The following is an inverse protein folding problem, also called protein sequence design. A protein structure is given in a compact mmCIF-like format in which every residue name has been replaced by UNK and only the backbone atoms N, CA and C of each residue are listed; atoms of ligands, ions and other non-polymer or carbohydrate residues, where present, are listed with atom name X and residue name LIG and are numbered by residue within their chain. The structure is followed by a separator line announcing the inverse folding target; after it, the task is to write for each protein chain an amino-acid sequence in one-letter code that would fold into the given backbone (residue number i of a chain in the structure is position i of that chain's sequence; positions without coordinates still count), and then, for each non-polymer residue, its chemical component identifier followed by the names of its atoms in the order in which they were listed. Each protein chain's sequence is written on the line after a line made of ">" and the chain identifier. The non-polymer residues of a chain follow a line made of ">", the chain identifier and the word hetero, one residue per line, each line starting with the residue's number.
data_IF_987242712454
#
_entry.id   IF_987242712454
#
_cell.length_a   1.000
_cell.length_b   1.000
_cell.length_c   1.000
_cell.angle_alpha   90.00
_cell.angle_beta   90.00
_cell.angle_gamma   90.00
#
_symmetry.space_group_name_H-M   'P 1'
#
loop_
_entity.id
_entity.type
_entity.pdbx_description
1 polymer ?
#
# COMPACT_ATOMS: atom_id res chain seq x y z
N UNK A 1 -23.26 -7.89 -9.36
CA UNK A 1 -24.46 -9.28 -10.06
C UNK A 1 -24.03 -9.93 -10.94
N UNK A 2 -23.42 -8.92 -12.08
CA UNK A 2 -23.20 -10.10 -13.22
C UNK A 2 -22.04 -11.09 -13.04
N UNK A 3 -21.23 -10.75 -12.16
CA UNK A 3 -20.29 -12.16 -12.19
C UNK A 3 -20.56 -13.12 -10.89
N UNK A 4 -21.63 -12.74 -10.40
CA UNK A 4 -22.41 -13.70 -9.66
C UNK A 4 -23.46 -14.97 -10.50
N UNK A 5 -23.48 -14.16 -11.48
CA UNK A 5 -24.78 -14.72 -12.67
C UNK A 5 -23.64 -15.63 -13.11
N UNK A 6 -23.22 -15.08 -13.73
CA UNK A 6 -22.12 -16.15 -15.03
C UNK A 6 -21.20 -17.52 -14.22
N UNK A 7 -21.13 -16.92 -11.95
CA UNK A 7 -20.51 -18.41 -11.32
C UNK A 7 -21.47 -19.29 -11.72
N UNK A 8 -22.50 -19.07 -11.18
CA UNK A 8 -24.04 -20.18 -11.23
C UNK A 8 -24.30 -20.40 -12.54
N UNK A 9 -24.56 -19.36 -13.54
CA UNK A 9 -24.46 -20.43 -14.90
C UNK A 9 -23.75 -21.25 -15.46
N UNK A 10 -22.46 -21.27 -14.80
CA UNK A 10 -20.92 -22.24 -15.25
C UNK A 10 -21.28 -23.19 -14.51
N UNK A 11 -21.40 -22.97 -12.90
CA UNK A 11 -21.46 -24.11 -11.69
C UNK A 11 -22.70 -25.09 -12.08
N UNK A 12 -24.36 -24.02 -12.88
CA UNK A 12 -25.12 -24.64 -13.21
C UNK A 12 -25.91 -24.97 -11.45
N UNK A 13 -25.65 -24.55 -10.59
CA UNK A 13 -26.07 -24.05 -9.16
C UNK A 13 -25.73 -22.72 -8.05
N UNK A 14 -26.71 -22.53 -7.67
CA UNK A 14 -26.37 -21.17 -6.69
C UNK A 14 -25.08 -21.42 -5.85
N UNK A 15 -23.94 -20.96 -5.79
CA UNK A 15 -23.03 -20.69 -4.72
C UNK A 15 -22.52 -19.22 -5.04
N UNK A 16 -21.29 -19.33 -3.41
CA UNK A 16 -21.00 -17.70 -3.18
C UNK A 16 -19.74 -18.01 -3.46
N UNK A 17 -19.26 -18.99 -3.61
CA UNK A 17 -17.40 -19.17 -3.66
C UNK A 17 -17.22 -19.21 -5.29
N UNK A 18 -16.44 -18.38 -5.56
CA UNK A 18 -15.91 -18.73 -6.94
C UNK A 18 -14.11 -19.40 -6.79
N UNK A 19 -14.15 -20.76 -7.08
CA UNK A 19 -13.04 -21.71 -6.93
C UNK A 19 -11.72 -20.89 -8.08
N UNK A 20 -9.87 -21.44 -7.95
CA UNK A 20 -9.73 -21.05 -8.84
C UNK A 20 -10.42 -21.64 -10.33
N UNK A 21 -10.36 -22.63 -10.92
CA UNK A 21 -10.64 -23.88 -11.77
C UNK A 21 -12.34 -23.27 -12.41
N UNK A 22 -12.75 -22.01 -11.79
CA UNK A 22 -14.09 -21.24 -12.56
C UNK A 22 -13.92 -20.18 -12.91
N UNK A 23 -12.46 -19.22 -12.26
CA UNK A 23 -12.11 -17.79 -12.31
C UNK A 23 -11.86 -17.69 -14.41
N UNK A 24 -11.21 -18.63 -15.01
CA UNK A 24 -11.14 -18.14 -16.50
C UNK A 24 -12.73 -18.30 -17.70
N UNK A 25 -13.23 -19.49 -17.01
CA UNK A 25 -14.74 -19.48 -17.98
C UNK A 25 -15.78 -18.47 -17.15
N UNK A 26 -15.73 -17.68 -15.42
CA UNK A 26 -16.86 -16.74 -15.33
C UNK A 26 -16.08 -15.15 -16.48
N UNK A 27 -14.58 -15.23 -15.96
CA UNK A 27 -14.21 -13.88 -16.75
C UNK A 27 -14.38 -13.71 -18.26
N UNK A 28 -14.38 -14.92 -18.64
CA UNK A 28 -14.85 -15.10 -20.20
C UNK A 28 -16.22 -14.50 -20.54
N UNK A 29 -17.36 -15.22 -19.02
CA UNK A 29 -18.83 -14.76 -19.61
C UNK A 29 -19.10 -13.50 -18.65
N UNK A 30 -17.80 -12.81 -18.54
CA UNK A 30 -18.40 -11.72 -17.87
C UNK A 30 -17.17 -10.24 -19.00
N UNK A 31 -16.34 -10.80 -20.24
CA UNK A 31 -15.56 -10.02 -20.54
C UNK A 31 -14.57 -9.60 -20.54
N UNK A 32 -14.09 -10.31 -19.65
CA UNK A 32 -13.15 -9.93 -18.93
C UNK A 32 -11.72 -10.79 -19.79
N UNK A 33 -10.30 -10.24 -20.59
CA UNK A 33 -9.63 -10.90 -21.00
C UNK A 33 -9.10 -11.97 -20.15
N UNK A 34 -9.06 -12.16 -18.99
CA UNK A 34 -8.73 -13.49 -18.15
C UNK A 34 -9.05 -13.30 -16.47
N UNK A 35 -8.96 -14.52 -15.93
CA UNK A 35 -9.23 -14.03 -14.42
C UNK A 35 -8.24 -13.06 -13.95
N UNK A 36 -7.17 -13.03 -14.12
CA UNK A 36 -6.68 -11.91 -13.17
C UNK A 36 -7.52 -10.51 -13.43
N UNK A 37 -8.00 -10.63 -14.17
CA UNK A 37 -8.79 -9.22 -14.74
C UNK A 37 -9.97 -8.90 -13.86
N UNK A 38 -10.54 -10.51 -14.12
CA UNK A 38 -11.73 -10.45 -13.16
C UNK A 38 -11.87 -10.39 -11.95
N UNK A 39 -10.54 -10.73 -11.15
CA UNK A 39 -10.36 -10.86 -9.35
C UNK A 39 -10.20 -9.65 -9.12
N UNK A 40 -9.25 -8.81 -10.11
CA UNK A 40 -8.69 -7.90 -10.03
C UNK A 40 -9.46 -6.08 -9.43
N UNK A 41 -10.59 -7.03 -10.85
CA UNK A 41 -11.89 -5.98 -10.95
C UNK A 41 -12.34 -5.86 -9.27
N UNK A 42 -12.83 -7.43 -9.04
CA UNK A 42 -13.96 -7.75 -8.13
C UNK A 42 -12.91 -7.46 -6.71
N UNK A 43 -11.83 -7.29 -6.90
CA UNK A 43 -10.98 -6.74 -5.55
C UNK A 43 -11.30 -5.42 -5.47
N UNK A 44 -10.88 -4.62 -6.32
CA UNK A 44 -11.13 -3.32 -6.64
C UNK A 44 -12.52 -2.64 -5.88
N UNK A 45 -13.60 -3.44 -6.64
CA UNK A 45 -14.74 -3.01 -6.31
C UNK A 45 -15.07 -3.47 -4.72
N UNK A 46 -14.76 -4.31 -4.19
CA UNK A 46 -14.66 -4.73 -2.54
C UNK A 46 -14.59 -3.90 -1.74
N UNK A 47 -12.72 -3.17 -2.19
CA UNK A 47 -12.03 -2.33 -1.13
C UNK A 47 -13.14 -1.18 -1.52
N UNK A 48 -13.43 -0.30 -2.64
CA UNK A 48 -14.33 0.74 -2.87
C UNK A 48 -15.62 0.71 -2.41
N UNK A 49 -16.56 -0.41 -2.19
CA UNK A 49 -17.88 -0.82 -1.09
C UNK A 49 -17.23 -0.49 0.04
N UNK A 50 -16.20 -1.03 0.55
CA UNK A 50 -15.88 -0.98 2.43
C UNK A 50 -15.79 0.21 2.37
N UNK A 51 -14.63 0.93 1.65
CA UNK A 51 -14.26 2.40 1.90
C UNK A 51 -15.51 3.29 1.91
N UNK A 52 -16.09 2.93 1.02
CA UNK A 52 -17.25 4.09 1.18
C UNK A 52 -18.23 3.84 2.17
N UNK A 53 -18.42 2.45 2.42
CA UNK A 53 -19.39 2.04 3.45
C UNK A 53 -19.00 2.50 5.01
N UNK A 54 -17.17 2.56 4.89
CA UNK A 54 -16.69 3.06 5.87
C UNK A 54 -16.80 4.53 6.62
N UNK A 55 -16.96 5.30 5.17
CA UNK A 55 -17.29 7.05 5.00
C UNK A 55 -18.41 6.97 5.70
N UNK A 56 -19.46 6.54 5.07
CA UNK A 56 -21.08 6.80 5.68
C UNK A 56 -21.00 6.61 7.11
N UNK A 57 -20.62 5.66 7.43
CA UNK A 57 -20.43 5.43 8.86
C UNK A 57 -19.71 6.32 9.83
N UNK A 58 -18.71 6.64 9.61
CA UNK A 58 -17.80 7.85 10.11
C UNK A 58 -18.57 9.08 10.00
N UNK A 59 -19.29 9.49 8.96
CA UNK A 59 -20.16 10.69 9.07
C UNK A 59 -21.27 10.72 10.06
N UNK A 60 -21.98 9.45 10.12
CA UNK A 60 -23.22 9.05 11.53
C UNK A 60 -21.76 9.36 12.74
N UNK A 61 -21.56 8.54 13.41
CA UNK A 61 -20.44 9.46 14.29
C UNK A 61 -20.19 10.43 14.66
N UNK A 62 -19.75 11.23 13.29
CA UNK A 62 -19.05 12.65 14.06
C UNK A 62 -20.49 13.81 13.70
N UNK A 63 -21.28 13.56 13.84
CA UNK A 63 -22.69 13.75 13.86
C UNK A 63 -22.96 14.19 15.21
N UNK A 64 -22.40 13.14 15.95
CA UNK A 64 -22.73 12.86 17.47
C UNK A 64 -21.63 13.91 18.16
N UNK A 65 -20.43 14.26 17.91
CA UNK A 65 -19.12 14.85 18.20
C UNK A 65 -19.25 16.27 18.88
N UNK A 66 -19.10 16.04 19.84
CA UNK A 66 -18.95 17.77 20.55
C UNK A 66 -18.15 18.37 19.55
N UNK A 67 -18.14 19.66 19.59
CA UNK A 67 -17.69 20.57 18.59
C UNK A 67 -16.23 20.32 19.77
N UNK A 68 -15.40 20.26 19.07
CA UNK A 68 -13.21 20.71 19.75
C UNK A 68 -12.71 21.97 19.18
N UNK A 69 -12.13 22.75 19.62
CA UNK A 69 -11.22 23.73 18.97
C UNK A 69 -10.22 23.15 17.87
N UNK A 70 -9.98 23.71 16.38
CA UNK A 70 -9.24 23.01 15.28
C UNK A 70 -8.10 22.94 15.96
N UNK A 71 -7.26 21.90 15.37
CA UNK A 71 -5.80 22.01 15.94
C UNK A 71 -4.99 22.06 14.98
N UNK A 72 -4.03 23.09 14.24
CA UNK A 72 -3.17 22.93 13.24
C UNK A 72 -2.03 22.04 13.61
N UNK A 73 -2.02 21.33 13.13
CA UNK A 73 -1.12 19.79 13.52
C UNK A 73 0.29 19.78 13.20
N UNK A 74 0.36 20.60 11.33
CA UNK A 74 1.42 20.84 10.31
C UNK A 74 1.34 22.16 9.28
N UNK A 75 1.81 22.62 8.61
CA UNK A 75 1.33 23.63 7.92
C UNK A 75 0.59 23.30 6.76
N UNK A 76 -0.59 24.22 7.03
CA UNK A 76 -1.38 24.03 5.93
C UNK A 76 -2.61 22.20 6.42
N UNK A 77 -2.36 21.70 7.51
CA UNK A 77 -2.89 20.80 7.68
C UNK A 77 -3.39 20.65 8.96
N UNK A 78 -4.75 21.10 9.08
CA UNK A 78 -5.80 20.77 10.58
C UNK A 78 -6.45 20.01 11.26
N UNK A 79 -6.58 19.49 12.17
CA UNK A 79 -7.58 18.36 12.81
C UNK A 79 -8.63 19.08 13.15
N UNK A 80 -9.94 18.87 12.64
CA UNK A 80 -11.57 18.97 12.90
C UNK A 80 -12.08 18.31 13.25
N UNK A 81 -12.95 18.06 14.05
CA UNK A 81 -13.85 16.76 14.81
C UNK A 81 -13.09 15.73 14.78
N UNK A 82 -12.24 15.29 14.74
CA UNK A 82 -11.12 13.97 14.67
C UNK A 82 -11.26 13.86 12.91
N UNK A 83 -11.02 14.30 12.33
CA UNK A 83 -10.90 14.65 10.56
C UNK A 83 -9.47 15.43 10.38
N UNK A 84 -9.03 15.07 8.79
CA UNK A 84 -8.20 15.53 8.82
C UNK A 84 -8.49 16.50 7.81
N UNK A 85 -8.45 18.24 7.62
CA UNK A 85 -8.70 19.04 6.95
C UNK A 85 -7.94 19.85 6.69
N UNK A 86 -7.21 20.53 5.00
CA UNK A 86 -6.84 21.50 4.45
C UNK A 86 -7.03 22.72 5.03
N UNK A 87 -5.97 23.44 5.26
CA UNK A 87 -6.32 24.82 5.23
C UNK A 87 -7.31 25.52 3.72
N UNK A 88 -7.89 26.27 4.19
CA UNK A 88 -8.35 27.00 2.59
C UNK A 88 -7.83 28.07 1.89
N UNK A 89 -6.39 28.24 2.71
CA UNK A 89 -5.53 29.14 2.11
C UNK A 89 -4.37 28.37 1.33
N UNK A 90 -4.41 27.37 1.55
CA UNK A 90 -3.20 26.08 1.34
C UNK A 90 -3.78 25.99 -0.59
N UNK A 91 -2.86 26.10 -1.06
CA UNK A 91 -2.99 25.88 -2.70
C UNK A 91 -2.17 24.32 -2.72
N UNK A 92 -2.56 22.85 -3.24
CA UNK A 92 -2.31 21.63 -3.69
C UNK A 92 -1.20 21.85 -5.16
N UNK A 93 -1.62 22.79 -5.77
CA UNK A 93 -0.79 22.54 -6.61
C UNK A 93 0.73 23.13 -6.56
N UNK A 94 0.88 24.37 -5.53
CA UNK A 94 2.12 24.75 -5.63
C UNK A 94 3.45 23.74 -4.05
N UNK A 95 2.51 22.96 -3.68
CA UNK A 95 3.73 22.02 -2.55
C UNK A 95 3.04 20.39 -2.58
N UNK A 96 4.30 20.07 -3.31
CA UNK A 96 4.19 18.31 -3.69
C UNK A 96 4.22 17.45 -2.54
N UNK A 97 4.77 17.89 -1.54
CA UNK A 97 4.72 17.18 -0.25
C UNK A 97 3.72 17.77 0.45
N UNK A 98 2.72 18.36 0.27
CA UNK A 98 1.11 17.80 1.03
C UNK A 98 0.71 17.23 1.19
N UNK A 99 0.75 16.28 0.02
CA UNK A 99 -0.10 14.98 0.43
C UNK A 99 0.49 14.07 1.05
N UNK A 100 1.94 13.70 1.51
CA UNK A 100 2.74 13.23 2.03
C UNK A 100 2.34 13.64 4.15
N UNK A 101 2.20 15.10 4.11
CA UNK A 101 1.94 15.54 5.21
C UNK A 101 0.77 15.55 5.82
N UNK A 102 0.10 15.40 4.96
CA UNK A 102 -1.63 15.11 5.39
C UNK A 102 -1.66 13.82 5.72
N UNK A 103 -1.37 12.92 5.17
CA UNK A 103 -1.55 11.90 4.84
C UNK A 103 -0.53 11.33 6.66
N UNK A 104 0.91 11.69 6.69
CA UNK A 104 1.21 10.98 8.04
C UNK A 104 0.55 11.96 9.09
N UNK A 105 0.36 13.15 8.99
CA UNK A 105 -0.41 13.83 9.94
C UNK A 105 -1.79 12.96 10.47
N UNK A 106 -2.81 12.49 9.38
CA UNK A 106 -4.04 11.47 9.25
C UNK A 106 -3.80 10.63 10.01
N UNK A 107 -2.57 9.43 10.26
CA UNK A 107 -2.01 8.06 10.55
C UNK A 107 -1.78 8.42 12.12
N UNK A 108 -0.96 9.37 12.28
CA UNK A 108 -0.60 9.42 13.53
C UNK A 108 -1.43 10.46 14.30
N UNK A 109 -2.29 10.72 14.06
CA UNK A 109 -3.91 11.16 14.65
C UNK A 109 -4.73 10.18 14.56
N UNK A 110 -4.34 8.93 14.37
CA UNK A 110 -5.42 8.17 13.64
C UNK A 110 -6.82 8.70 13.51
N UNK A 111 -6.65 9.78 12.66
CA UNK A 111 -7.70 10.57 12.11
C UNK A 111 -8.08 10.00 10.56
N UNK A 112 -9.07 10.30 10.08
CA UNK A 112 -9.48 10.00 8.65
C UNK A 112 -9.01 11.33 8.13
N UNK A 113 -8.99 11.55 6.28
CA UNK A 113 -8.77 12.75 5.60
C UNK A 113 -9.74 13.11 5.26
N UNK A 114 -11.05 13.99 5.32
CA UNK A 114 -11.82 14.58 4.51
C UNK A 114 -11.68 14.45 3.40
N UNK A 115 -13.23 14.25 3.18
CA UNK A 115 -13.36 13.86 1.07
C UNK A 115 -13.39 15.15 1.06
N UNK A 116 -13.62 16.79 0.79
CA UNK A 116 -12.96 17.96 0.09
C UNK A 116 -12.04 17.98 0.42
N UNK A 117 -10.98 17.34 1.46
CA UNK A 117 -9.23 17.44 1.18
C UNK A 117 -8.96 16.45 0.09
N UNK A 118 -9.35 15.72 0.26
CA UNK A 118 -8.74 13.92 -0.87
C UNK A 118 -9.02 14.37 -2.22
N UNK A 119 -10.33 15.36 -2.23
CA UNK A 119 -10.71 15.79 -3.66
C UNK A 119 -9.71 16.87 -4.09
N UNK A 120 -9.26 17.77 -3.30
CA UNK A 120 -8.81 18.93 -3.28
C UNK A 120 -7.28 18.38 -3.80
N UNK A 121 -7.05 17.41 -2.65
CA UNK A 121 -5.51 16.94 -3.17
C UNK A 121 -5.63 16.10 -4.96
N UNK A 122 -6.45 15.50 -5.21
CA UNK A 122 -6.71 14.57 -6.18
C UNK A 122 -6.58 15.15 -7.54
N UNK A 123 -7.19 16.67 -7.60
CA UNK A 123 -7.50 17.64 -8.56
C UNK A 123 -6.40 18.83 -8.99
N UNK A 124 -5.59 18.78 -7.73
CA UNK A 124 -4.63 20.06 -7.70
C UNK A 124 -3.28 19.49 -7.52
N UNK A 125 -3.22 18.20 -6.51
CA UNK A 125 -1.71 17.83 -6.01
C UNK A 125 -0.19 17.77 -7.04
N UNK A 126 -0.19 17.97 -7.52
CA UNK A 126 1.40 17.33 -8.36
C UNK A 126 1.94 15.89 -7.86
N UNK A 127 2.41 15.54 -9.37
CA UNK A 127 3.24 14.07 -8.63
C UNK A 127 4.20 14.55 -7.76
N UNK A 128 4.66 13.70 -7.49
CA UNK A 128 6.18 13.91 -6.25
C UNK A 128 7.18 14.12 -7.60
N UNK A 129 8.32 15.14 -6.93
CA UNK A 129 9.47 15.39 -8.09
C UNK A 129 10.25 14.12 -8.06
N UNK A 130 11.38 14.55 -8.83
CA UNK A 130 12.46 13.87 -8.46
C UNK A 130 13.86 14.83 -8.70
N UNK A 131 14.64 14.91 -7.51
CA UNK A 131 14.58 13.58 -6.39
C UNK A 131 13.36 14.73 -5.66
N UNK A 132 12.66 13.71 -4.54
CA UNK A 132 12.01 14.31 -3.49
C UNK A 132 12.75 16.03 -2.93
N UNK A 133 11.54 16.75 -2.34
CA UNK A 133 11.95 18.00 -1.93
C UNK A 133 12.22 17.36 -0.14
N UNK A 134 13.54 17.98 0.51
CA UNK A 134 13.85 17.83 1.82
C UNK A 134 12.87 17.45 2.86
N UNK A 135 12.72 16.42 3.57
CA UNK A 135 11.92 16.51 4.39
C UNK A 135 10.38 15.09 3.99
N UNK A 136 10.50 15.47 2.92
CA UNK A 136 9.46 14.43 2.37
C UNK A 136 9.50 12.89 2.35
N UNK A 137 10.92 12.47 2.91
CA UNK A 137 11.00 11.02 3.02
C UNK A 137 10.49 11.17 4.50
N UNK A 138 10.83 11.98 5.25
CA UNK A 138 10.64 12.13 7.06
C UNK A 138 9.07 11.84 7.07
N UNK A 139 8.39 12.30 6.24
CA UNK A 139 6.61 12.19 6.49
C UNK A 139 6.25 11.04 5.75
N UNK A 140 6.91 10.37 5.02
CA UNK A 140 6.50 9.26 4.30
C UNK A 140 7.09 8.12 5.09
N UNK A 141 8.41 8.42 5.41
CA UNK A 141 9.02 6.83 6.53
C UNK A 141 7.69 7.46 7.78
N UNK A 142 7.23 8.31 8.30
CA UNK A 142 6.66 8.33 9.34
C UNK A 142 4.92 8.01 8.93
N UNK A 143 4.90 8.06 8.01
CA UNK A 143 3.43 7.44 8.00
C UNK A 143 3.91 6.34 7.86
N UNK A 144 4.41 5.58 7.29
CA UNK A 144 4.47 4.02 7.37
C UNK A 144 5.14 3.32 8.52
N UNK A 145 5.57 4.25 9.46
CA UNK A 145 6.01 3.78 10.90
C UNK A 145 4.64 3.96 12.40
N UNK A 146 3.98 4.16 11.27
CA UNK A 146 2.65 3.83 12.45
C UNK A 146 1.67 2.95 12.14
N UNK A 147 1.98 1.57 11.20
CA UNK A 147 2.11 0.92 11.58
C UNK A 147 0.42 0.44 10.89
N UNK A 148 -0.19 -0.59 11.82
CA UNK A 148 -1.63 -0.98 10.37
C UNK A 148 -2.47 0.51 10.88
N UNK A 149 -2.25 1.67 11.22
CA UNK A 149 -2.92 2.88 11.41
C UNK A 149 -2.52 3.90 9.98
N UNK A 150 -1.71 3.25 9.50
CA UNK A 150 -1.13 3.85 7.97
C UNK A 150 -2.09 2.82 6.98
N UNK A 151 -2.86 2.05 7.20
CA UNK A 151 -3.72 1.32 6.19
C UNK A 151 -4.94 2.16 5.78
N UNK A 152 -5.81 2.43 6.57
CA UNK A 152 -7.00 3.17 6.03
C UNK A 152 -6.46 4.42 5.70
N UNK A 153 -5.29 4.94 6.02
CA UNK A 153 -4.78 6.18 5.31
C UNK A 153 -4.43 5.95 3.83
N UNK A 154 -3.35 4.90 3.32
CA UNK A 154 -3.27 4.63 2.06
C UNK A 154 -4.19 4.33 1.29
N UNK A 155 -5.52 3.58 1.86
CA UNK A 155 -6.51 2.98 1.43
C UNK A 155 -7.27 4.54 0.65
N UNK A 156 -7.03 5.06 1.30
CA UNK A 156 -8.24 6.31 1.30
C UNK A 156 -7.68 7.42 0.06
N UNK A 157 -6.00 7.57 0.14
CA UNK A 157 -5.24 7.97 -1.06
C UNK A 157 -5.44 6.98 -1.94
N UNK A 158 -5.30 5.73 -2.18
CA UNK A 158 -5.48 4.82 -3.61
C UNK A 158 -6.78 4.74 -3.98
N UNK A 159 -7.97 5.06 -3.56
CA UNK A 159 -9.27 5.11 -3.52
C UNK A 159 -9.19 6.27 -4.76
N UNK A 160 -8.28 7.43 -4.54
CA UNK A 160 -8.50 8.80 -5.05
C UNK A 160 -7.22 9.05 -6.07
N UNK A 161 -6.76 8.20 -6.79
CA UNK A 161 -5.88 7.99 -7.34
C UNK A 161 -4.08 8.63 -6.99
N UNK A 162 -4.28 9.00 -5.55
CA UNK A 162 -2.88 9.67 -5.09
C UNK A 162 -2.15 8.83 -4.68
N UNK A 163 -1.96 8.05 -4.11
CA UNK A 163 -0.85 6.94 -3.67
C UNK A 163 -0.05 6.95 -5.22
N UNK A 164 -0.91 6.32 -6.24
CA UNK A 164 0.55 6.67 -7.54
C UNK A 164 0.96 7.56 -7.78
N UNK A 165 0.67 8.82 -7.59
CA UNK A 165 0.96 10.12 -7.71
C UNK A 165 2.80 10.58 -6.51
N UNK A 166 2.70 9.25 -5.18
CA UNK A 166 3.91 9.36 -5.07
C UNK A 166 4.57 8.13 -4.95
N UNK A 167 4.26 7.07 -5.60
CA UNK A 167 5.40 5.91 -6.53
C UNK A 167 4.45 5.58 -7.21
N UNK A 168 4.60 6.12 -8.30
CA UNK A 168 4.15 5.62 -9.51
C UNK A 168 4.02 4.34 -9.75
N UNK A 169 5.43 3.38 -9.66
CA UNK A 169 5.55 2.02 -9.85
C UNK A 169 4.60 1.17 -8.89
N UNK A 170 4.08 1.95 -8.12
CA UNK A 170 2.77 1.26 -7.52
C UNK A 170 1.51 0.62 -7.90
N UNK A 171 1.34 1.44 -9.67
CA UNK A 171 0.40 1.32 -10.42
C UNK A 171 -0.24 -0.02 -11.09
N UNK A 172 0.74 -1.24 -11.01
CA UNK A 172 0.45 -2.15 -12.14
C UNK A 172 -0.09 -3.65 -10.61
N UNK A 173 0.63 -2.74 -9.39
CA UNK A 173 0.46 -3.76 -8.07
C UNK A 173 -1.21 -3.80 -8.00
N UNK A 174 -1.85 -2.67 -7.70
CA UNK A 174 -2.86 -2.11 -7.05
C UNK A 174 -4.03 -3.43 -8.00
N UNK A 175 -4.72 -3.63 -6.70
CA UNK A 175 -5.39 -4.64 -7.05
C UNK A 175 -5.20 -6.33 -7.78
N UNK A 176 -3.97 -6.07 -7.55
CA UNK A 176 -3.45 -7.28 -8.56
C UNK A 176 -3.32 -8.72 -7.68
N UNK A 177 -3.98 -9.91 -8.10
CA UNK A 177 -4.51 -11.05 -7.57
C UNK A 177 -2.88 -11.94 -7.26
N UNK A 178 -3.02 -12.25 -6.07
CA UNK A 178 -1.69 -13.42 -5.84
C UNK A 178 -2.52 -14.93 -6.12
N UNK A 179 -2.04 -15.39 -7.25
CA UNK A 179 -2.32 -16.85 -6.51
C UNK A 179 -2.10 -18.16 -5.96
N UNK A 180 -1.10 -17.69 -4.95
CA UNK A 180 -0.10 -19.08 -4.83
C UNK A 180 -1.22 -18.48 -2.92
N UNK A 181 -1.65 -20.10 -2.81
CA UNK A 181 -2.36 -20.27 -1.28
C UNK A 181 -1.76 -19.53 0.03
N UNK A 182 -0.78 -19.46 -0.07
CA UNK A 182 -0.11 -18.63 1.17
C UNK A 182 -0.30 -16.87 1.10
N UNK A 183 -0.80 -16.61 0.10
CA UNK A 183 -1.26 -14.73 -0.04
C UNK A 183 -2.81 -14.77 0.18
N UNK A 184 -2.85 -14.24 1.25
CA UNK A 184 -4.57 -14.08 1.65
C UNK A 184 -4.94 -12.42 1.23
N UNK A 185 -3.71 -11.70 0.16
CA UNK A 185 -4.17 -10.42 0.15
C UNK A 185 -3.73 -10.14 -1.31
N UNK A 186 -3.88 -8.94 -2.24
CA UNK A 186 -3.73 -8.68 -3.43
C UNK A 186 -2.60 -8.00 -3.28
N UNK A 187 -1.58 -7.69 -4.51
CA UNK A 187 0.08 -7.50 -3.95
C UNK A 187 -0.27 -6.03 -3.20
N UNK A 188 -0.54 -5.28 -3.70
CA UNK A 188 -0.56 -3.71 -3.18
C UNK A 188 -1.41 -3.87 -1.39
N UNK A 189 -2.05 -4.82 -1.14
CA UNK A 189 -2.60 -4.70 0.00
C UNK A 189 -1.64 -5.51 0.80
N UNK A 190 -1.02 -6.71 0.58
CA UNK A 190 0.13 -7.11 0.97
C UNK A 190 1.31 -6.36 1.27
N UNK A 191 2.12 -5.63 0.38
CA UNK A 191 2.59 -4.63 0.60
C UNK A 191 2.61 -3.79 1.63
N UNK A 192 1.48 -3.30 2.15
CA UNK A 192 0.75 -2.56 2.82
C UNK A 192 0.98 -3.37 4.15
N UNK A 193 0.12 -4.66 4.83
CA UNK A 193 0.28 -4.98 5.76
C UNK A 193 1.71 -5.66 6.12
N UNK A 194 2.28 -6.15 5.21
CA UNK A 194 4.27 -6.27 5.47
C UNK A 194 4.60 -5.21 6.20
N UNK A 195 4.25 -3.86 5.51
CA UNK A 195 4.82 -2.66 5.98
C UNK A 195 4.18 -2.49 7.54
N UNK A 196 3.15 -2.51 7.86
CA UNK A 196 2.40 -2.53 9.06
C UNK A 196 2.58 -3.38 10.09
N UNK A 197 2.88 -4.42 9.73
CA UNK A 197 3.84 -5.43 10.70
C UNK A 197 5.29 -5.21 11.34
N UNK A 198 5.93 -4.75 9.97
CA UNK A 198 7.04 -4.50 9.95
C UNK A 198 7.73 -3.30 10.81
N UNK A 199 6.57 -2.38 10.80
CA UNK A 199 6.51 -1.17 11.92
C UNK A 199 6.36 -1.65 13.18
N UNK A 200 6.12 -2.86 13.70
CA UNK A 200 5.70 -2.92 14.88
C UNK A 200 6.83 -3.58 15.59
N UNK A 201 8.31 -3.54 14.74
CA UNK A 201 9.67 -3.80 14.82
C UNK A 201 10.23 -2.90 15.22
N UNK A 202 10.02 -1.60 14.89
CA UNK A 202 10.33 -0.31 14.72
C UNK A 202 12.04 0.17 15.67
N UNK A 203 11.05 -0.29 17.18
CA UNK A 203 12.15 -0.09 18.17
C UNK A 203 12.91 -1.25 18.79
N UNK A 204 13.13 -2.11 17.63
CA UNK A 204 13.89 -3.21 17.93
C UNK A 204 15.58 -3.21 17.17
N UNK A 205 15.39 -1.96 15.68
CA UNK A 205 16.12 -2.26 14.96
C UNK A 205 17.09 -0.87 14.98
N UNK A 206 18.18 -0.77 14.38
CA UNK A 206 19.00 0.28 14.70
C UNK A 206 18.31 1.44 13.38
N UNK A 207 17.51 0.92 12.18
CA UNK A 207 17.64 1.56 11.33
C UNK A 207 15.75 1.68 10.54
N UNK A 208 15.08 1.46 11.68
CA UNK A 208 13.35 1.64 11.22
C UNK A 208 12.68 2.04 10.07
N UNK A 209 13.44 3.18 9.61
CA UNK A 209 13.11 3.44 8.29
C UNK A 209 13.65 2.60 7.14
N UNK A 210 14.46 2.03 7.03
CA UNK A 210 15.36 1.04 5.75
C UNK A 210 14.14 -0.07 6.58
N UNK A 211 13.70 -0.59 7.28
CA UNK A 211 12.99 -1.51 7.43
C UNK A 211 11.95 -1.48 7.07
N UNK A 212 11.24 -0.23 7.46
CA UNK A 212 9.71 -0.03 6.90
C UNK A 212 9.72 -0.13 5.41
N UNK A 213 10.59 0.48 4.53
CA UNK A 213 10.68 0.77 3.27
C UNK A 213 11.41 -0.61 2.53
N UNK A 214 11.90 -1.06 2.77
CA UNK A 214 12.61 -3.13 2.42
C UNK A 214 10.80 -3.83 2.52
N UNK A 215 10.07 -3.65 3.77
CA UNK A 215 8.99 -4.42 3.58
C UNK A 215 8.07 -4.19 2.95
N UNK A 216 8.02 -2.70 2.16
CA UNK A 216 6.99 -1.82 1.32
C UNK A 216 7.75 -2.25 -0.01
N UNK A 217 8.99 -2.02 -0.42
CA UNK A 217 9.35 -2.93 -1.45
C UNK A 217 9.55 -4.35 -1.87
N UNK A 218 9.63 -5.38 -1.14
CA UNK A 218 9.82 -6.73 -1.35
C UNK A 218 9.19 -7.25 -2.31
N UNK A 219 8.02 -6.94 -2.72
CA UNK A 219 7.31 -7.58 -3.91
C UNK A 219 6.86 -6.63 -4.83
N UNK A 220 7.53 -5.54 -4.70
CA UNK A 220 6.73 -4.41 -5.59
C UNK A 220 6.98 -4.72 -7.06
N UNK A 221 8.16 -5.54 -7.51
CA UNK A 221 8.30 -6.62 -8.66
C UNK A 221 7.48 -7.37 -9.66
N UNK A 222 6.00 -7.80 -8.55
CA UNK A 222 5.06 -8.48 -8.60
C UNK A 222 4.27 -7.87 -9.89
N UNK A 223 3.82 -6.67 -9.96
CA UNK A 223 3.44 -5.53 -11.36
C UNK A 223 3.95 -5.95 -12.39
N UNK A 224 5.02 -6.80 -12.22
CA UNK A 224 5.77 -6.21 -13.89
C UNK A 224 5.87 -7.69 -14.36
N UNK A 225 6.01 -7.69 -16.05
CA UNK A 225 7.02 -8.71 -16.35
C UNK A 225 8.12 -9.23 -15.90
N UNK A 226 9.01 -10.68 -15.64
CA UNK A 226 9.80 -11.77 -15.71
C UNK A 226 10.04 -11.68 -13.83
N UNK A 227 11.19 -12.07 -13.18
CA UNK A 227 11.31 -12.24 -12.16
C UNK A 227 11.16 -11.10 -10.79
N UNK A 228 9.85 -11.29 -10.22
CA UNK A 228 9.70 -10.17 -9.25
C UNK A 228 10.81 -9.87 -8.36
N UNK A 229 11.69 -10.63 -7.80
CA UNK A 229 13.05 -10.03 -6.98
C UNK A 229 13.82 -9.31 -7.92
N UNK A 230 14.45 -10.00 -9.39
CA UNK A 230 15.49 -9.01 -10.12
C UNK A 230 14.58 -7.65 -10.35
N UNK A 231 13.55 -7.58 -10.30
CA UNK A 231 12.27 -6.54 -11.57
C UNK A 231 12.54 -5.67 -9.92
N UNK A 232 12.35 -6.00 -9.31
CA UNK A 232 12.15 -5.17 -7.32
C UNK A 232 13.61 -4.46 -7.24
N UNK A 233 14.22 -5.58 -7.47
CA UNK A 233 16.23 -4.90 -7.19
C UNK A 233 16.17 -3.61 -7.96
N UNK A 234 16.03 -3.83 -8.96
CA UNK A 234 16.39 -2.32 -10.61
C UNK A 234 15.42 -1.29 -10.06
N UNK A 235 14.49 -1.87 -9.33
CA UNK A 235 13.07 -0.38 -8.98
C UNK A 235 13.64 -0.01 -8.07
N UNK A 236 14.31 -0.65 -7.35
CA UNK A 236 14.82 -0.11 -6.28
C UNK A 236 16.24 1.26 -5.94
N UNK A 237 16.90 0.78 -7.26
CA UNK A 237 18.00 1.35 -7.73
C UNK A 237 17.21 2.71 -7.95
N UNK A 238 16.15 2.43 -8.30
CA UNK A 238 15.90 3.84 -9.01
C UNK A 238 14.98 4.97 -7.87
N UNK A 239 14.18 4.42 -7.37
CA UNK A 239 13.14 4.89 -6.72
C UNK A 239 14.40 5.64 -5.35
N UNK A 240 15.37 4.71 -4.69
CA UNK A 240 15.93 5.00 -3.58
C UNK A 240 16.90 6.59 -3.76
N UNK A 241 17.43 6.83 -4.48
CA UNK A 241 18.16 7.76 -5.38
C UNK A 241 16.75 9.51 -4.85
N UNK A 242 15.59 9.28 -5.84
CA UNK A 242 14.92 9.77 -6.03
C UNK A 242 13.81 10.01 -4.85
N UNK A 243 13.87 9.12 -4.24
CA UNK A 243 13.63 9.51 -2.09
C UNK A 243 14.23 10.43 -1.94
N UNK A 244 15.49 10.07 -1.83
CA UNK A 244 16.94 11.07 -1.29
C UNK A 244 17.83 10.19 -0.46
N UNK A 245 17.83 8.76 -0.81
CA UNK A 245 18.01 7.83 0.13
C UNK A 245 19.88 7.57 -0.52
N UNK A 246 21.18 8.02 0.39
CA UNK A 246 21.94 7.49 -0.18
C UNK A 246 22.57 6.15 -0.73
N UNK A 247 23.75 5.83 -1.14
CA UNK A 247 24.03 4.47 -1.73
C UNK A 247 24.09 2.90 -1.63
N UNK A 248 24.48 3.09 -0.12
CA UNK A 248 24.47 2.64 0.69
C UNK A 248 22.87 1.95 1.81
N UNK A 249 22.08 2.86 1.46
CA UNK A 249 20.75 2.75 2.36
C UNK A 249 19.96 2.25 0.73
N UNK A 250 20.33 2.69 -0.19
CA UNK A 250 19.57 2.09 -1.33
C UNK A 250 19.70 0.84 -1.46
N UNK A 251 21.34 -0.14 -1.79
CA UNK A 251 21.88 -0.98 -1.62
C UNK A 251 21.25 -1.89 -0.55
N UNK A 252 21.26 -1.28 0.68
CA UNK A 252 20.22 -2.14 1.80
C UNK A 252 19.26 -2.77 1.62
N UNK A 253 18.23 -1.57 1.11
CA UNK A 253 16.83 -1.98 0.88
C UNK A 253 17.31 -3.31 -0.80
N UNK A 254 18.14 -2.91 -1.74
CA UNK A 254 17.83 -4.08 -2.39
C UNK A 254 18.42 -5.24 -2.00
N UNK A 255 19.18 -5.53 -0.99
CA UNK A 255 19.52 -6.88 -0.46
C UNK A 255 18.40 -7.00 0.02
N UNK A 256 17.42 -6.47 1.14
CA UNK A 256 16.06 -6.83 1.43
C UNK A 256 15.14 -7.58 0.59
N UNK A 257 14.87 -6.53 -1.01
CA UNK A 257 14.56 -7.21 -1.71
C UNK A 257 14.87 -8.31 -2.58
N UNK A 258 16.06 -8.60 -2.84
CA UNK A 258 17.16 -9.60 -2.94
C UNK A 258 16.85 -10.69 -2.33
N UNK A 259 16.83 -10.85 -1.03
CA UNK A 259 16.87 -12.22 0.13
C UNK A 259 15.26 -12.36 0.73
N UNK A 260 14.73 -11.13 0.43
CA UNK A 260 13.13 -11.80 0.95
C UNK A 260 12.49 -13.38 0.91
N UNK A 261 13.06 -13.89 0.02
CA UNK A 261 12.43 -15.40 -0.07
C UNK A 261 13.54 -16.24 0.98
N UNK A 262 14.67 -15.73 1.01
CA UNK A 262 15.75 -16.53 1.51
C UNK A 262 15.65 -17.35 2.84
N UNK A 263 14.92 -17.36 3.83
CA UNK A 263 14.55 -17.42 4.95
C UNK A 263 13.49 -18.43 5.20
N UNK A 264 12.20 -17.83 4.48
CA UNK A 264 11.26 -18.75 3.78
C UNK A 264 11.67 -20.34 3.16
N UNK A 265 12.45 -20.10 2.09
CA UNK A 265 13.10 -21.20 1.28
C UNK A 265 13.78 -22.06 2.08
N UNK A 266 14.42 -21.30 2.93
CA UNK A 266 15.36 -22.03 3.15
C UNK A 266 14.57 -23.38 4.43
N UNK A 267 14.04 -22.24 5.55
CA UNK A 267 12.79 -22.55 6.52
C UNK A 267 12.29 -24.30 6.11
N UNK A 268 11.78 -23.87 4.95
CA UNK A 268 10.94 -25.53 4.24
C UNK A 268 11.32 -26.06 3.34
N UNK A 269 12.50 -26.06 3.13
CA UNK A 269 12.71 -27.36 2.09
C UNK A 269 14.71 -27.87 2.80
N UNK A 270 15.39 -26.99 4.15
CA UNK A 270 16.24 -27.61 4.57
C UNK A 270 16.49 -27.67 6.07
N UNK A 271 17.30 -28.48 6.99
CA UNK A 271 17.21 -28.92 7.78
C UNK A 271 18.16 -27.38 8.72
N UNK A 272 17.63 -26.76 9.78
CA UNK A 272 17.62 -26.04 10.02
C UNK A 272 19.11 -25.82 11.53
N UNK A 273 18.90 -27.07 11.65
CA UNK A 273 19.83 -27.77 12.43
C UNK A 273 21.37 -28.20 11.93
N UNK A 274 20.97 -28.07 10.58
CA UNK A 274 22.55 -28.34 10.16
C UNK A 274 23.34 -27.40 9.73
N UNK A 275 25.00 -27.30 10.29
CA UNK A 275 25.75 -26.42 9.93
C UNK A 275 25.71 -25.48 8.86
N UNK A 276 25.74 -26.79 7.42
CA UNK A 276 25.84 -26.38 6.38
C UNK A 276 25.29 -25.17 5.67
N UNK A 277 23.42 -25.80 6.16
CA UNK A 277 22.49 -24.71 6.30
C UNK A 277 22.71 -23.66 6.94
N UNK A 278 23.31 -23.13 8.07
CA UNK A 278 23.36 -22.21 8.80
C UNK A 278 24.39 -21.42 8.06
N UNK A 279 25.89 -22.12 7.79
CA UNK A 279 26.39 -21.40 7.09
C UNK A 279 26.13 -20.65 5.76
N UNK A 280 25.78 -21.77 4.58
CA UNK A 280 25.04 -21.29 3.55
C UNK A 280 23.80 -19.49 3.11
N UNK A 281 23.25 -19.62 4.93
CA UNK A 281 22.30 -18.34 4.92
C UNK A 281 23.64 -17.72 4.95
N UNK A 282 24.60 -17.58 6.26
CA UNK A 282 25.68 -16.14 6.37
C UNK A 282 26.47 -15.86 5.67
N UNK A 283 26.83 -16.22 4.67
CA UNK A 283 27.52 -16.19 2.85
C UNK A 283 26.62 -15.09 2.20
N UNK A 284 25.15 -15.24 1.97
CA UNK A 284 24.46 -14.75 1.68
C UNK A 284 23.86 -13.11 2.27
#
# INVERSE_FOLDING_TARGET
>A
MAVRVALHRHVGRAVEVMHLEDQDAVASLCGYRNADALVAALSNAGRSVSWVGDEVWARVASAKTKPVADQLLAPGVILHLGEIHLDETVDPATDPTLLLRVAASAARHKARIDRPTLDRLAQSCPPMPSPWPVGAIDDFVGLLLTAHDAIPVLEALDQRGLWVKVLPEWAPNRSKPQRNAYHRFTVDRHLWEATANAATWADRVARPDLLVLGALFHDIGKGYPGDHTEVGVTMVERIGPRLGLNADDTQMICAMVKHHLLLPDVATRRDLADSATIMMVAEE
#
